data_IF_789205017639
#
_entry.id   IF_789205017639
#
_cell.length_a   1.000
_cell.length_b   1.000
_cell.length_c   1.000
_cell.angle_alpha   90.00
_cell.angle_beta   90.00
_cell.angle_gamma   90.00
#
_symmetry.space_group_name_H-M   'P 1'
#
loop_
_entity.id
_entity.type
_entity.pdbx_description
1 polymer ?
#
# COMPACT_ATOMS: atom_id res chain seq x y z
N UNK A 1 34.38 -21.97 -14.70
CA UNK A 1 33.37 -21.22 -13.87
C UNK A 1 32.32 -21.59 -13.66
N UNK A 2 31.56 -22.09 -12.41
CA UNK A 2 30.29 -22.63 -12.21
C UNK A 2 29.26 -21.61 -12.60
N UNK A 3 28.24 -21.94 -13.73
CA UNK A 3 27.26 -20.82 -13.59
C UNK A 3 26.28 -20.76 -13.09
N UNK A 4 26.39 -20.37 -11.79
CA UNK A 4 25.41 -20.08 -10.32
C UNK A 4 24.22 -19.49 -11.38
N UNK A 5 23.22 -20.20 -11.80
CA UNK A 5 21.87 -19.31 -11.74
C UNK A 5 21.24 -19.51 -10.96
N UNK A 6 21.30 -18.62 -9.66
CA UNK A 6 20.32 -18.39 -8.31
C UNK A 6 18.70 -18.22 -8.96
N UNK A 7 18.27 -19.02 -9.58
CA UNK A 7 16.79 -18.66 -9.34
C UNK A 7 16.16 -18.76 -7.80
N UNK A 8 16.45 -17.80 -7.14
CA UNK A 8 15.92 -18.67 -6.08
C UNK A 8 14.58 -18.82 -5.85
N UNK A 9 14.15 -19.61 -5.48
CA UNK A 9 12.77 -20.86 -5.23
C UNK A 9 13.02 -19.54 -3.44
N UNK A 10 12.64 -18.68 -3.75
CA UNK A 10 11.66 -17.95 -2.17
C UNK A 10 10.99 -18.71 -2.17
N UNK A 11 10.68 -19.37 -0.85
CA UNK A 11 9.71 -19.68 -0.27
C UNK A 11 8.55 -18.62 -0.16
N UNK A 12 7.17 -19.39 -0.72
CA UNK A 12 6.04 -18.38 -0.91
C UNK A 12 5.61 -17.82 0.72
N UNK A 13 5.13 -17.07 0.86
CA UNK A 13 4.59 -16.74 2.41
C UNK A 13 3.52 -17.87 2.79
N UNK A 14 3.74 -18.25 4.14
CA UNK A 14 2.93 -18.92 4.53
C UNK A 14 2.34 -18.91 5.74
N UNK A 15 1.03 -19.21 6.16
CA UNK A 15 0.71 -19.20 7.49
C UNK A 15 0.64 -20.48 8.69
N UNK A 16 1.66 -19.72 9.46
CA UNK A 16 1.84 -21.06 10.62
C UNK A 16 1.44 -20.59 11.95
N UNK A 17 0.34 -21.48 12.28
CA UNK A 17 -0.58 -21.14 13.19
C UNK A 17 -0.92 -19.53 13.76
N UNK A 18 -0.76 -18.87 13.86
CA UNK A 18 -1.70 -16.88 14.40
C UNK A 18 -0.62 -16.49 13.88
N UNK A 19 0.53 -16.43 12.31
CA UNK A 19 1.81 -15.78 12.26
C UNK A 19 2.06 -16.52 10.66
N UNK A 20 2.32 -15.05 10.21
CA UNK A 20 2.99 -15.37 8.38
C UNK A 20 4.68 -15.70 8.50
N UNK A 21 4.74 -16.55 8.08
CA UNK A 21 6.25 -16.50 7.68
C UNK A 21 6.36 -16.08 6.37
N UNK A 22 7.10 -15.25 6.58
CA UNK A 22 8.03 -14.92 5.04
C UNK A 22 9.31 -15.03 4.77
N UNK A 23 10.05 -15.05 3.58
CA UNK A 23 11.00 -14.58 3.34
C UNK A 23 11.69 -13.66 3.65
N UNK A 24 12.76 -13.73 4.09
CA UNK A 24 13.80 -12.64 4.39
C UNK A 24 13.78 -12.09 3.33
N UNK A 25 13.55 -10.66 3.12
CA UNK A 25 14.15 -9.60 2.02
C UNK A 25 15.05 -8.95 2.11
N UNK A 26 16.64 -9.20 2.07
CA UNK A 26 17.98 -7.92 2.11
C UNK A 26 17.87 -6.47 1.54
N UNK A 27 17.62 -5.67 1.95
CA UNK A 27 17.44 -4.56 1.85
C UNK A 27 17.49 -3.11 2.32
N UNK A 28 17.05 -2.12 1.73
CA UNK A 28 17.16 -0.54 2.88
C UNK A 28 15.54 -0.34 2.49
N UNK A 29 15.17 0.90 3.30
CA UNK A 29 14.37 1.99 2.99
C UNK A 29 14.42 2.96 1.74
N UNK A 30 13.09 2.71 1.07
CA UNK A 30 13.70 2.77 -0.25
C UNK A 30 13.37 5.02 -0.23
N UNK A 31 13.97 5.42 -1.35
CA UNK A 31 13.84 7.10 -0.47
C UNK A 31 12.19 7.11 -1.81
N UNK A 32 12.23 8.72 -1.49
CA UNK A 32 10.83 8.67 -2.01
C UNK A 32 10.35 8.80 -3.33
N UNK A 33 11.34 9.06 -4.30
CA UNK A 33 11.11 8.39 -5.99
C UNK A 33 10.72 6.79 -6.05
N UNK A 34 11.60 6.22 -5.16
CA UNK A 34 11.91 4.74 -4.81
C UNK A 34 10.38 4.26 -4.48
N UNK A 35 9.80 5.06 -3.68
CA UNK A 35 8.19 4.45 -3.22
C UNK A 35 7.41 4.49 -4.00
N UNK A 36 7.47 5.68 -4.72
CA UNK A 36 6.37 6.61 -5.87
C UNK A 36 6.71 5.20 -6.95
N UNK A 37 7.59 4.33 -7.04
CA UNK A 37 8.10 3.73 -8.12
C UNK A 37 7.48 2.26 -7.92
N UNK A 38 7.58 2.16 -6.43
CA UNK A 38 7.11 0.65 -5.84
C UNK A 38 5.38 0.66 -5.70
N UNK A 39 5.06 2.00 -5.23
CA UNK A 39 3.57 2.29 -5.89
C UNK A 39 2.97 1.95 -7.01
N UNK A 40 3.42 2.47 -7.86
CA UNK A 40 3.21 2.24 -9.01
C UNK A 40 3.32 0.68 -9.71
N UNK A 41 3.99 0.63 -9.74
CA UNK A 41 4.27 -1.20 -10.06
C UNK A 41 3.65 -2.11 -9.23
N UNK A 42 3.16 -1.99 -8.06
CA UNK A 42 2.03 -2.61 -7.53
C UNK A 42 0.55 -2.26 -8.03
N UNK A 43 0.43 -1.36 -8.25
CA UNK A 43 -0.80 -0.59 -9.53
C UNK A 43 -1.01 -1.04 -10.30
N UNK A 44 -0.02 -1.46 -11.29
CA UNK A 44 0.07 -1.99 -12.79
C UNK A 44 -0.25 -3.26 -12.54
N UNK A 45 -0.17 -4.15 -11.58
CA UNK A 45 -0.66 -5.55 -11.00
C UNK A 45 -1.71 -5.70 -10.62
N UNK A 46 -2.36 -4.76 -10.46
CA UNK A 46 -3.94 -4.28 -10.30
C UNK A 46 -4.15 -4.24 -8.56
N UNK A 47 -3.11 -3.74 -7.73
CA UNK A 47 -3.48 -3.66 -6.22
C UNK A 47 -3.30 -2.21 -5.88
N UNK A 48 -4.02 -1.75 -4.89
CA UNK A 48 -3.52 -0.64 -4.23
C UNK A 48 -2.84 -0.64 -2.93
N UNK A 49 -2.02 0.16 -2.22
CA UNK A 49 -1.65 0.23 -1.19
C UNK A 49 -2.51 1.10 -0.01
N UNK A 50 -2.79 0.76 0.67
CA UNK A 50 -3.91 1.87 1.72
C UNK A 50 -2.48 2.82 2.76
N UNK A 51 -1.50 2.26 3.20
CA UNK A 51 -0.27 2.66 3.70
C UNK A 51 0.81 2.69 2.98
N UNK A 52 1.05 3.80 1.58
CA UNK A 52 2.21 3.70 0.79
C UNK A 52 3.49 4.12 1.25
N UNK A 53 3.32 3.87 2.79
CA UNK A 53 4.91 4.81 3.28
C UNK A 53 5.98 3.96 3.28
N UNK A 54 7.23 4.43 2.47
CA UNK A 54 8.61 4.20 2.69
C UNK A 54 8.92 2.75 3.31
N UNK A 55 8.37 2.68 4.88
CA UNK A 55 8.99 1.88 5.53
C UNK A 55 8.27 0.48 5.51
N UNK A 56 7.08 0.30 4.51
CA UNK A 56 6.39 -0.17 3.93
C UNK A 56 7.08 -1.33 2.90
N UNK A 57 7.83 -0.64 2.40
CA UNK A 57 8.74 -1.64 1.04
C UNK A 57 10.20 -1.19 1.69
N UNK A 58 11.04 -2.15 0.46
CA UNK A 58 12.20 -2.76 0.94
C UNK A 58 12.57 -2.36 -0.47
N UNK A 59 13.91 -1.38 -0.56
CA UNK A 59 14.75 -0.85 -1.97
C UNK A 59 15.67 -2.59 -2.03
N UNK A 60 15.92 -3.23 -2.78
CA UNK A 60 17.06 -4.51 -2.94
C UNK A 60 17.98 -4.07 -3.29
N UNK A 61 19.17 -4.81 -3.26
CA UNK A 61 20.18 -4.91 -3.74
C UNK A 61 20.38 -4.95 -5.31
N UNK A 62 19.61 -5.13 -5.84
CA UNK A 62 19.38 -5.37 -7.21
C UNK A 62 18.33 -4.23 -8.18
N UNK A 63 18.28 -3.16 -7.34
CA UNK A 63 17.16 -1.84 -7.24
C UNK A 63 15.69 -1.93 -7.60
N UNK A 64 15.38 -3.38 -7.02
CA UNK A 64 14.03 -3.29 -6.84
C UNK A 64 13.37 -2.82 -5.98
N UNK A 65 12.18 -2.13 -6.02
CA UNK A 65 11.35 -1.94 -4.54
C UNK A 65 10.24 -3.21 -4.39
N UNK A 66 10.48 -3.90 -3.72
CA UNK A 66 8.99 -4.35 -2.82
C UNK A 66 8.35 -4.15 -1.81
N UNK A 67 7.30 -4.43 -1.96
CA UNK A 67 6.17 -4.28 -0.94
C UNK A 67 6.51 -5.32 -0.06
N UNK A 68 6.69 -4.57 1.64
CA UNK A 68 7.13 -5.64 2.73
C UNK A 68 5.85 -6.29 3.80
N UNK A 69 4.77 -4.98 3.80
CA UNK A 69 3.79 -5.08 4.37
C UNK A 69 2.05 -5.35 3.86
N UNK A 70 1.30 -5.81 3.84
CA UNK A 70 0.45 -6.49 2.68
C UNK A 70 -1.00 -5.90 3.44
N UNK A 71 -0.90 -5.84 4.91
CA UNK A 71 -2.27 -5.34 5.94
C UNK A 71 -3.29 -4.39 5.09
N UNK A 72 -2.42 -4.06 4.59
CA UNK A 72 -3.89 -2.87 3.92
C UNK A 72 -3.80 -2.87 2.37
N UNK A 73 -3.41 -3.54 1.72
CA UNK A 73 -3.23 -3.96 0.08
C UNK A 73 -4.77 -4.15 -0.31
N UNK A 74 -5.59 -3.66 -1.09
CA UNK A 74 -6.98 -4.00 -1.95
C UNK A 74 -6.74 -3.83 -3.24
N UNK A 75 -8.10 -3.95 -3.42
CA UNK A 75 -8.56 -4.33 -5.07
C UNK A 75 -9.40 -3.17 -5.21
N UNK A 76 -9.77 -2.37 -6.36
CA UNK A 76 -10.66 -1.81 -6.89
C UNK A 76 -11.83 -2.28 -6.90
N UNK A 77 -12.09 -3.86 -7.26
CA UNK A 77 -13.12 -4.17 -7.74
C UNK A 77 -13.69 -4.97 -6.44
N UNK A 78 -12.96 -5.18 -5.11
CA UNK A 78 -13.63 -5.64 -3.43
C UNK A 78 -13.61 -4.88 -2.77
N UNK A 79 -13.91 -3.82 -2.94
CA UNK A 79 -13.56 -2.49 -1.75
C UNK A 79 -14.94 -2.64 -0.96
N UNK A 80 -16.12 -3.44 -1.26
CA UNK A 80 -17.25 -3.72 -0.14
C UNK A 80 -16.72 -5.18 0.48
N UNK A 81 -15.81 -5.55 0.20
CA UNK A 81 -15.77 -7.05 1.07
C UNK A 81 -14.47 -6.46 2.07
N UNK A 82 -13.91 -5.57 2.35
CA UNK A 82 -13.05 -5.08 2.77
C UNK A 82 -13.67 -5.13 4.12
N UNK A 83 -12.92 -5.39 5.29
CA UNK A 83 -13.48 -5.13 6.80
C UNK A 83 -13.58 -3.52 7.33
N UNK A 84 -15.23 -3.14 7.94
CA UNK A 84 -14.77 -1.96 7.70
C UNK A 84 -13.88 -1.41 9.15
N UNK A 85 -13.28 -1.98 9.51
CA UNK A 85 -11.71 -1.29 10.29
C UNK A 85 -10.52 -1.18 9.60
N UNK A 86 -10.17 -2.35 8.34
CA UNK A 86 -9.41 -2.28 7.40
C UNK A 86 -10.10 -0.72 6.75
N UNK A 87 -11.01 -0.59 6.38
CA UNK A 87 -11.67 0.29 5.14
C UNK A 87 -11.31 1.72 6.17
N UNK A 88 -11.29 1.66 7.73
CA UNK A 88 -10.97 2.62 8.10
C UNK A 88 -9.53 3.19 8.30
N UNK A 89 -8.57 2.35 8.48
CA UNK A 89 -7.51 2.43 8.62
C UNK A 89 -6.39 2.75 7.47
N UNK A 90 -6.85 2.51 6.05
CA UNK A 90 -6.79 3.06 4.45
C UNK A 90 -6.76 4.71 4.32
N UNK A 91 -8.15 5.23 5.10
CA UNK A 91 -8.50 6.90 4.96
C UNK A 91 -7.79 6.94 5.81
N UNK A 92 -7.39 6.44 7.01
CA UNK A 92 -6.48 6.89 8.23
C UNK A 92 -5.58 7.54 7.60
N UNK A 93 -4.78 6.58 7.36
CA UNK A 93 -3.50 6.45 6.49
C UNK A 93 -2.95 7.57 5.22
N UNK A 94 -4.21 7.43 4.48
CA UNK A 94 -4.75 8.21 3.16
C UNK A 94 -4.25 9.98 3.67
N UNK A 95 -4.89 10.19 4.30
CA UNK A 95 -5.33 11.08 4.61
C UNK A 95 -4.00 12.07 6.10
N UNK A 96 -3.45 10.90 6.79
CA UNK A 96 -2.27 11.54 7.42
C UNK A 96 -1.23 11.68 7.01
N UNK A 97 -0.93 11.56 5.19
CA UNK A 97 -0.14 11.70 4.58
C UNK A 97 0.52 10.56 3.63
N UNK A 98 -0.16 9.49 3.34
CA UNK A 98 0.11 8.41 2.21
C UNK A 98 -0.47 8.69 1.16
N UNK A 99 -1.19 9.79 0.95
CA UNK A 99 -1.62 10.53 -0.34
C UNK A 99 -0.64 11.58 -1.28
N UNK A 100 0.82 11.70 -0.31
CA UNK A 100 2.04 12.39 -1.08
C UNK A 100 2.83 11.04 -1.57
N UNK A 101 2.78 9.97 -1.37
CA UNK A 101 3.04 8.44 -2.16
C UNK A 101 2.41 7.64 -3.37
N UNK A 102 1.29 8.49 -3.26
CA UNK A 102 0.60 8.15 -4.47
C UNK A 102 0.77 8.81 -5.86
N UNK A 103 1.30 8.46 -7.03
CA UNK A 103 1.87 8.54 -8.32
C UNK A 103 0.68 8.81 -8.85
N UNK A 104 1.12 10.78 -9.58
CA UNK A 104 0.00 10.88 -10.64
C UNK A 104 -0.51 10.33 -11.50
N UNK A 105 0.16 9.39 -11.71
CA UNK A 105 -0.55 8.20 -12.84
C UNK A 105 -1.93 7.89 -12.60
N UNK A 106 -1.68 7.14 -11.60
CA UNK A 106 -2.78 6.48 -10.61
C UNK A 106 -3.54 7.12 -9.62
N UNK A 107 -3.59 9.15 -9.08
CA UNK A 107 -3.90 9.57 -8.46
C UNK A 107 -5.45 9.75 -8.33
N UNK A 108 -6.14 9.43 -9.21
CA UNK A 108 -7.63 10.18 -9.94
C UNK A 108 -8.29 8.50 -9.26
N UNK A 109 -8.01 7.88 -10.02
CA UNK A 109 -8.55 5.67 -9.96
C UNK A 109 -8.37 5.67 -8.01
N UNK A 110 -6.86 6.21 -7.36
CA UNK A 110 -6.38 6.21 -5.98
C UNK A 110 -7.83 6.67 -4.98
N UNK A 111 -8.08 8.15 -5.64
CA UNK A 111 -8.80 9.14 -4.68
C UNK A 111 -10.35 8.38 -5.07
N UNK A 112 -10.67 8.06 -6.24
CA UNK A 112 -11.87 7.53 -6.26
C UNK A 112 -12.33 5.99 -5.26
N UNK A 113 -11.07 5.19 -5.13
CA UNK A 113 -11.17 4.42 -3.95
C UNK A 113 -11.86 4.60 -3.06
N UNK A 114 -10.85 6.27 -2.62
CA UNK A 114 -10.59 6.38 -1.01
C UNK A 114 -11.70 7.11 -0.92
N UNK A 115 -12.75 8.00 -1.94
CA UNK A 115 -14.36 8.30 -2.00
C UNK A 115 -15.02 7.44 -1.77
N UNK A 116 -15.33 6.06 -2.37
CA UNK A 116 -16.13 4.80 -2.14
C UNK A 116 -15.78 4.64 -1.04
N UNK A 117 -14.89 4.27 -0.54
CA UNK A 117 -14.51 3.87 1.18
C UNK A 117 -14.91 4.52 1.86
N UNK A 118 -15.11 6.29 1.68
CA UNK A 118 -15.58 7.43 2.90
C UNK A 118 -17.08 7.12 2.68
N UNK A 119 -17.99 7.02 1.40
CA UNK A 119 -19.35 6.88 1.24
C UNK A 119 -19.47 5.44 1.90
N UNK A 120 -19.16 3.96 1.87
CA UNK A 120 -19.52 3.23 2.29
C UNK A 120 -19.22 3.20 4.29
N UNK A 121 -18.21 4.01 4.70
CA UNK A 121 -18.49 4.00 5.95
C UNK A 121 -18.98 5.41 6.71
N UNK A 122 -19.85 5.91 5.63
CA UNK A 122 -20.61 7.02 6.13
C UNK A 122 -19.97 7.69 7.37
N UNK A 123 -21.33 7.86 8.47
CA UNK A 123 -20.86 8.57 10.07
C UNK A 123 -19.58 7.69 10.50
N UNK A 124 -19.39 6.86 10.08
CA UNK A 124 -17.85 6.02 10.97
C UNK A 124 -16.91 6.41 10.38
N UNK A 125 -17.10 6.94 9.12
CA UNK A 125 -15.66 7.44 7.95
C UNK A 125 -14.70 8.17 9.46
N UNK A 126 -13.20 7.99 8.98
CA UNK A 126 -12.41 8.71 9.57
C UNK A 126 -12.10 10.35 9.16
N UNK A 127 -12.73 10.79 7.63
CA UNK A 127 -12.72 12.41 7.62
C UNK A 127 -13.35 12.81 8.58
N UNK A 128 -14.81 12.51 9.09
CA UNK A 128 -15.29 13.18 9.90
C UNK A 128 -15.14 13.57 11.07
N UNK A 129 -13.49 13.29 11.77
CA UNK A 129 -13.12 13.69 12.74
C UNK A 129 -11.78 14.23 12.51
N UNK A 130 -11.60 14.92 11.02
CA UNK A 130 -10.54 16.00 10.29
C UNK A 130 -10.20 16.79 10.16
N UNK A 131 -9.52 18.09 10.51
CA UNK A 131 -9.78 19.17 10.19
C UNK A 131 -9.80 19.27 8.78
N UNK A 132 -10.57 20.52 7.97
CA UNK A 132 -10.81 20.98 6.81
C UNK A 132 -9.34 20.88 6.26
N UNK A 133 -8.67 21.66 6.71
CA UNK A 133 -7.09 22.08 6.21
C UNK A 133 -6.24 20.41 5.71
N UNK A 134 -6.74 19.46 6.53
CA UNK A 134 -6.22 18.08 6.27
C UNK A 134 -6.50 17.39 5.12
N UNK A 135 -8.30 17.51 5.30
CA UNK A 135 -8.44 16.85 4.09
C UNK A 135 -8.43 17.69 2.57
N UNK A 136 -8.53 18.54 2.78
CA UNK A 136 -8.38 19.89 1.34
C UNK A 136 -6.66 19.14 0.74
N UNK A 137 -5.61 18.91 1.61
CA UNK A 137 -4.52 18.61 1.14
C UNK A 137 -4.30 16.93 0.74
N UNK A 138 -5.20 16.40 1.32
CA UNK A 138 -5.43 15.17 0.79
C UNK A 138 -6.29 15.02 -0.63
N UNK A 139 -7.04 16.23 -0.88
CA UNK A 139 -7.79 15.86 -1.97
C UNK A 139 -9.10 16.04 -1.65
N UNK A 140 -9.61 15.82 -0.14
CA UNK A 140 -11.01 15.32 0.09
C UNK A 140 -11.70 16.47 0.49
#
# INVERSE_FOLDING_TARGET
EYHIKIQSFKKPATIVEKRIEMPFINGKTPNFQDTLTGVNDLFKNGFFMGDAKPSNFLKTSIGTVEPIDFGLVFKRDTLEFIDDEVKKNIISDYIKGGFRYIPNEIKKEYHSCIAQLDDMLGKDSPTRKINIKTLSKAGL
#
